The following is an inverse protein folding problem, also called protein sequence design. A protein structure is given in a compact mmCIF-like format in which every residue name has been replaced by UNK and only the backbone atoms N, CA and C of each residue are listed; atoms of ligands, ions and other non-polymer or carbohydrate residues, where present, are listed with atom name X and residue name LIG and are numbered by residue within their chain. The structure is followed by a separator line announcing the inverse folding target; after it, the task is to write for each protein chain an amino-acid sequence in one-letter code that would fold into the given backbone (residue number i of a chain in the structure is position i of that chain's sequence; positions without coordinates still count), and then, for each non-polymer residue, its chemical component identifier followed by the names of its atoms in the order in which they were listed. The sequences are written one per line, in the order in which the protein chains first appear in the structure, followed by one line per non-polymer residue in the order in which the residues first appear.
data_IF_276384985247
#
_entry.id   IF_276384985247
#
_cell.length_a   1.000
_cell.length_b   1.000
_cell.length_c   1.000
_cell.angle_alpha   90.00
_cell.angle_beta   90.00
_cell.angle_gamma   90.00
#
_symmetry.space_group_name_H-M   'P 1'
#
loop_
_entity.id
_entity.type
_entity.pdbx_description
1 polymer ?
#
# COMPACT_ATOMS: atom_id res chain seq x y z
N UNK A 1 70.47 35.60 -34.88
CA UNK A 1 69.17 35.69 -35.44
C UNK A 1 68.80 34.30 -34.42
N UNK A 2 68.14 34.11 -33.44
CA UNK A 2 67.60 32.74 -32.63
C UNK A 2 66.39 32.62 -33.23
N UNK A 3 66.46 31.25 -33.38
CA UNK A 3 65.69 30.25 -33.72
C UNK A 3 65.15 29.72 -32.95
N UNK A 4 64.00 29.91 -32.42
CA UNK A 4 63.26 29.40 -31.12
C UNK A 4 62.05 27.85 -31.75
N UNK A 5 62.52 26.89 -31.56
CA UNK A 5 61.40 26.09 -31.74
C UNK A 5 60.60 26.14 -30.72
N UNK A 6 58.81 25.83 -30.99
CA UNK A 6 58.05 25.94 -29.95
C UNK A 6 58.27 24.29 -29.00
N UNK A 7 58.53 24.07 -28.00
CA UNK A 7 58.01 22.88 -27.70
C UNK A 7 56.88 22.89 -27.12
N UNK A 8 56.64 21.70 -28.15
CA UNK A 8 55.20 21.12 -28.47
C UNK A 8 54.92 20.20 -26.90
N UNK A 9 54.42 20.83 -26.24
CA UNK A 9 54.09 20.13 -24.69
C UNK A 9 52.72 18.84 -25.26
N UNK A 10 53.04 18.06 -25.53
CA UNK A 10 52.09 16.73 -25.55
C UNK A 10 51.48 16.45 -24.14
N UNK A 11 50.27 17.32 -24.47
CA UNK A 11 49.59 17.08 -22.77
C UNK A 11 48.86 15.59 -22.56
N UNK A 12 49.42 15.13 -22.05
CA UNK A 12 49.06 13.51 -21.28
C UNK A 12 47.74 14.10 -20.82
N UNK A 13 46.72 14.09 -21.37
CA UNK A 13 45.15 14.32 -20.96
C UNK A 13 45.05 12.94 -20.85
N UNK A 14 45.20 11.86 -19.86
CA UNK A 14 44.42 11.09 -19.63
C UNK A 14 43.26 11.38 -19.29
N UNK A 15 42.83 10.22 -20.29
CA UNK A 15 41.27 10.09 -20.30
C UNK A 15 40.92 9.43 -18.97
N UNK A 16 39.90 10.57 -18.53
CA UNK A 16 38.95 10.29 -17.10
C UNK A 16 38.50 9.21 -17.37
N UNK A 17 39.22 7.64 -16.95
CA UNK A 17 37.74 6.51 -17.06
C UNK A 17 36.70 6.60 -16.44
N UNK A 18 35.87 7.25 -17.36
CA UNK A 18 34.08 7.48 -16.80
C UNK A 18 33.96 6.59 -16.11
N UNK A 19 33.69 5.88 -14.53
CA UNK A 19 33.62 4.64 -14.31
C UNK A 19 31.64 4.84 -13.96
N UNK A 20 31.06 5.13 -15.14
CA UNK A 20 29.77 5.05 -14.77
C UNK A 20 28.89 4.51 -15.64
N UNK A 21 29.86 3.17 -16.03
CA UNK A 21 29.18 2.54 -17.21
C UNK A 21 28.25 1.66 -16.19
N UNK A 22 28.41 1.21 -15.30
CA UNK A 22 27.58 0.26 -14.32
C UNK A 22 25.61 0.74 -14.72
N UNK A 23 25.42 0.52 -15.69
CA UNK A 23 24.14 -0.10 -16.37
C UNK A 23 23.38 -1.12 -15.48
N UNK A 24 22.18 -0.23 -14.56
CA UNK A 24 21.75 -1.74 -13.77
C UNK A 24 21.01 -2.04 -14.93
N UNK A 25 20.77 -3.71 -14.41
CA UNK A 25 19.91 -4.74 -15.14
C UNK A 25 18.21 -4.33 -15.66
N UNK A 26 17.82 -4.22 -16.65
CA UNK A 26 16.94 -3.61 -16.94
C UNK A 26 15.70 -3.80 -15.95
N UNK A 27 15.02 -3.29 -15.05
CA UNK A 27 13.93 -3.73 -13.89
C UNK A 27 12.63 -4.15 -15.18
N UNK A 28 12.37 -5.41 -14.57
CA UNK A 28 11.16 -5.80 -14.68
C UNK A 28 10.25 -4.99 -14.79
N UNK A 29 9.02 -4.88 -15.41
CA UNK A 29 7.88 -4.33 -14.86
C UNK A 29 7.17 -4.96 -13.92
N UNK A 30 6.47 -4.80 -12.61
CA UNK A 30 5.69 -5.12 -12.26
C UNK A 30 4.28 -4.62 -12.23
N UNK A 31 3.80 -4.90 -13.22
CA UNK A 31 1.94 -5.04 -13.14
C UNK A 31 1.51 -5.30 -12.43
N UNK A 32 -0.19 -4.86 -11.87
CA UNK A 32 -1.41 -5.58 -12.40
C UNK A 32 -1.60 -6.50 -12.92
N UNK A 33 -1.92 -7.83 -12.41
CA UNK A 33 -2.59 -8.92 -13.80
C UNK A 33 -4.07 -9.47 -13.54
N UNK A 34 -4.75 -8.94 -12.76
CA UNK A 34 -6.04 -8.52 -12.83
C UNK A 34 -6.23 -6.86 -12.69
N UNK A 35 -7.56 -6.68 -13.42
CA UNK A 35 -8.08 -5.20 -13.34
C UNK A 35 -8.83 -4.70 -12.20
N UNK A 36 -8.69 -3.86 -11.07
CA UNK A 36 -9.68 -3.44 -10.30
C UNK A 36 -10.87 -2.84 -10.23
N UNK A 37 -11.30 -3.90 -9.63
CA UNK A 37 -13.16 -3.81 -10.07
C UNK A 37 -13.50 -4.63 -10.58
N UNK A 38 -12.79 -5.61 -11.07
CA UNK A 38 -13.58 -6.99 -11.73
C UNK A 38 -13.76 -8.32 -11.04
N UNK A 39 -14.20 -8.88 -11.30
CA UNK A 39 -13.89 -10.67 -10.70
C UNK A 39 -12.81 -11.14 -10.91
N UNK A 40 -12.11 -11.96 -10.07
CA UNK A 40 -11.15 -12.86 -9.90
C UNK A 40 -10.94 -14.19 -9.45
N UNK A 41 -10.28 -15.44 -10.01
CA UNK A 41 -10.47 -16.43 -10.29
C UNK A 41 -9.35 -16.66 -8.24
N UNK A 42 -9.92 -17.70 -7.73
CA UNK A 42 -8.74 -18.50 -6.44
C UNK A 42 -7.70 -18.27 -7.26
N UNK A 43 -6.65 -17.95 -6.08
CA UNK A 43 -5.48 -18.40 -6.55
C UNK A 43 -4.58 -17.52 -7.84
N UNK A 44 -5.23 -16.55 -8.52
CA UNK A 44 -4.96 -15.94 -9.54
C UNK A 44 -3.76 -14.54 -8.88
N UNK A 45 -2.76 -14.40 -9.69
CA UNK A 45 -1.88 -13.50 -9.25
C UNK A 45 -3.18 -11.90 -9.22
N UNK A 46 -2.90 -11.12 -8.42
CA UNK A 46 -3.63 -9.75 -8.29
C UNK A 46 -2.36 -8.70 -8.52
N UNK A 47 -1.08 -8.66 -8.11
CA UNK A 47 -0.02 -7.84 -8.17
C UNK A 47 1.19 -8.30 -7.77
N UNK A 48 2.35 -8.40 -8.55
CA UNK A 48 3.41 -8.05 -8.38
C UNK A 48 4.07 -7.23 -7.90
N UNK A 49 5.10 -6.69 -6.75
CA UNK A 49 5.41 -5.56 -6.01
C UNK A 49 7.03 -6.12 -6.04
N UNK A 50 8.08 -4.90 -6.10
CA UNK A 50 9.30 -4.78 -5.77
C UNK A 50 9.59 -4.16 -4.42
N UNK A 51 10.77 -5.13 -3.62
CA UNK A 51 10.76 -5.09 -2.26
C UNK A 51 11.71 -3.52 -2.78
N UNK A 52 11.26 -2.48 -1.26
CA UNK A 52 11.83 -1.64 -1.29
C UNK A 52 12.97 -1.59 -0.25
N UNK A 53 14.04 -0.41 -0.40
CA UNK A 53 15.11 -0.59 0.41
C UNK A 53 14.95 0.01 1.61
N UNK A 54 15.56 -1.10 2.77
CA UNK A 54 14.57 -0.94 3.99
C UNK A 54 13.83 -1.31 4.50
N UNK A 55 12.87 -2.34 3.45
CA UNK A 55 12.46 -3.62 3.94
C UNK A 55 12.55 -4.73 4.50
N UNK A 56 13.69 -5.28 3.83
CA UNK A 56 14.60 -6.39 5.25
C UNK A 56 14.79 -5.83 6.47
N UNK A 57 14.70 -4.46 7.00
CA UNK A 57 14.64 -3.81 8.67
C UNK A 57 13.65 -2.74 8.61
N UNK A 58 12.35 -3.71 8.37
CA UNK A 58 10.90 -3.74 8.61
C UNK A 58 10.62 -2.25 8.32
N UNK A 59 11.60 -1.14 7.91
CA UNK A 59 11.13 0.47 8.13
C UNK A 59 10.64 0.76 7.01
N UNK A 60 10.07 0.16 5.56
CA UNK A 60 9.54 0.53 4.81
C UNK A 60 8.16 -0.85 4.69
N UNK A 61 7.06 -0.81 4.43
CA UNK A 61 6.11 -1.63 4.06
C UNK A 61 5.94 -1.65 2.72
N UNK A 62 5.55 -2.65 2.03
CA UNK A 62 5.18 -2.78 0.64
C UNK A 62 3.96 -2.05 0.34
N UNK A 63 3.84 -1.09 -0.84
CA UNK A 63 2.59 -0.86 -1.10
C UNK A 63 1.37 -0.99 -1.38
N UNK A 64 1.09 -2.21 -1.35
CA UNK A 64 0.17 -2.90 -1.50
C UNK A 64 -0.06 -4.21 -0.41
N UNK A 65 -0.38 -3.99 0.71
CA UNK A 65 -0.36 -4.99 1.33
C UNK A 65 -1.58 -6.11 1.27
N UNK A 66 -1.81 -7.11 1.72
CA UNK A 66 -3.03 -8.82 1.80
C UNK A 66 -4.16 -7.82 2.98
N UNK A 67 -5.25 -7.89 2.43
CA UNK A 67 -6.72 -7.29 2.82
C UNK A 67 -7.01 -8.88 3.14
N UNK A 68 -8.48 -8.54 2.83
CA UNK A 68 -9.54 -9.54 3.08
C UNK A 68 -9.33 -9.91 2.05
N UNK A 69 -9.18 -11.85 2.26
CA UNK A 69 -9.35 -13.30 1.12
C UNK A 69 -8.09 -12.64 0.40
N UNK A 70 -7.46 -12.30 0.44
CA UNK A 70 -5.87 -11.88 -0.18
C UNK A 70 -4.81 -12.42 0.56
N UNK A 71 -4.09 -13.19 -0.16
CA UNK A 71 -2.66 -13.64 0.81
C UNK A 71 -1.30 -13.26 -0.04
N UNK A 72 -0.39 -12.94 0.80
CA UNK A 72 0.86 -12.34 0.16
C UNK A 72 1.94 -13.94 0.33
N UNK A 73 2.79 -13.57 -0.83
CA UNK A 73 3.54 -14.42 -0.58
C UNK A 73 5.08 -13.61 -0.40
N UNK A 74 6.08 -13.90 1.21
CA UNK A 74 6.71 -13.52 1.70
C UNK A 74 7.91 -12.91 0.88
N UNK A 75 8.26 -14.08 0.17
CA UNK A 75 9.82 -13.87 -0.86
C UNK A 75 9.72 -13.22 -2.01
N UNK A 76 8.15 -12.96 -2.47
CA UNK A 76 8.11 -12.08 -4.04
C UNK A 76 7.36 -11.22 -3.83
N UNK A 77 6.73 -10.91 -2.56
CA UNK A 77 5.18 -9.66 -2.48
C UNK A 77 4.39 -9.57 -3.20
N UNK A 78 4.35 -10.62 -3.88
CA UNK A 78 3.30 -11.20 -4.75
C UNK A 78 1.70 -11.19 -4.05
N UNK A 79 0.68 -10.52 -4.51
CA UNK A 79 -0.47 -10.89 -4.15
C UNK A 79 -1.28 -11.73 -4.92
N UNK A 80 -1.74 -12.67 -4.11
CA UNK A 80 -2.43 -13.86 -4.81
C UNK A 80 -4.09 -13.90 -4.00
N UNK A 81 -4.69 -14.35 -5.20
CA UNK A 81 -6.31 -14.14 -4.66
C UNK A 81 -6.59 -15.40 -3.41
N UNK A 82 -7.39 -15.21 -2.54
CA UNK A 82 -7.28 -16.70 -1.34
C UNK A 82 -8.56 -17.20 -1.81
N UNK A 83 -9.41 -16.29 -2.90
CA UNK A 83 -11.21 -16.46 -3.17
C UNK A 83 -11.38 -16.22 -4.16
N UNK A 84 -12.16 -16.99 -5.33
CA UNK A 84 -12.91 -16.20 -6.17
C UNK A 84 -13.89 -14.88 -5.52
N UNK A 85 -13.79 -13.97 -6.35
CA UNK A 85 -14.31 -12.76 -5.89
C UNK A 85 -13.90 -11.19 -6.37
N UNK A 86 -14.80 -9.92 -6.26
CA UNK A 86 -14.82 -8.70 -7.15
C UNK A 86 -13.26 -8.23 -6.22
N UNK A 87 -11.95 -8.15 -6.70
CA UNK A 87 -10.84 -7.13 -6.15
C UNK A 87 -10.98 -5.69 -6.07
N UNK A 88 -11.29 -5.12 -4.82
CA UNK A 88 -11.05 -4.05 -4.70
C UNK A 88 -9.88 -3.09 -3.89
N UNK A 89 -9.53 -1.62 -4.01
CA UNK A 89 -8.36 -1.67 -3.50
C UNK A 89 -9.19 -0.36 -2.51
N UNK A 90 -8.32 -0.87 -1.12
CA UNK A 90 -8.25 0.25 0.00
C UNK A 90 -7.29 1.22 0.48
N UNK A 91 -7.42 2.37 0.60
CA UNK A 91 -6.52 3.49 0.78
C UNK A 91 -6.71 3.18 2.13
N UNK A 92 -5.10 3.70 3.05
CA UNK A 92 -4.97 4.14 4.67
C UNK A 92 -5.51 5.24 4.41
N UNK A 93 -6.33 5.42 5.38
CA UNK A 93 -6.86 6.88 6.19
C UNK A 93 -6.07 7.28 6.89
N UNK A 94 -4.59 6.96 7.30
CA UNK A 94 -3.78 7.79 7.85
C UNK A 94 -2.57 8.06 6.51
N UNK A 95 -2.53 7.77 5.55
CA UNK A 95 -1.32 7.52 4.41
C UNK A 95 -1.77 7.20 2.84
N UNK A 96 -2.49 7.43 2.08
CA UNK A 96 -2.49 7.15 0.90
C UNK A 96 -1.94 6.52 0.01
N UNK A 97 -0.73 6.74 0.65
CA UNK A 97 0.24 5.57 -0.20
C UNK A 97 0.06 4.61 -0.13
N UNK A 98 0.19 3.82 1.19
CA UNK A 98 -0.53 2.54 1.92
C UNK A 98 -1.56 1.97 1.00
N UNK A 99 -1.38 0.92 0.38
CA UNK A 99 -3.01 -0.02 -0.15
C UNK A 99 -3.24 -1.45 0.22
N UNK A 100 -4.51 -1.67 0.40
CA UNK A 100 -4.51 -2.60 0.81
C UNK A 100 -5.73 -3.53 -0.55
N UNK A 101 -5.15 -4.42 -1.06
CA UNK A 101 -6.42 -5.31 -1.83
C UNK A 101 -6.84 -6.63 -1.17
N UNK A 102 -8.11 -5.79 -1.31
CA UNK A 102 -9.26 -6.81 -0.90
C UNK A 102 -10.20 -7.35 -1.85
N UNK A 103 -10.82 -8.59 -1.21
CA UNK A 103 -11.61 -9.94 -2.05
C UNK A 103 -13.26 -9.55 -1.46
N UNK A 104 -14.24 -9.41 -2.51
CA UNK A 104 -15.05 -9.41 -2.31
C UNK A 104 -15.80 -10.59 -2.83
N UNK A 105 -16.31 -12.05 -2.25
CA UNK A 105 -16.30 -13.14 -2.56
C UNK A 105 -17.47 -12.30 -2.98
N UNK A 106 -18.93 -12.26 -2.52
CA UNK A 106 -20.36 -12.41 -3.27
C UNK A 106 -19.84 -11.14 -4.32
N UNK A 107 -19.63 -11.62 -5.84
CA UNK A 107 -19.66 -11.25 -7.07
C UNK A 107 -20.64 -10.22 -7.67
N UNK A 108 -22.51 -11.46 -7.19
CA UNK A 108 -23.53 -10.58 -7.59
C UNK A 108 -24.08 -9.30 -7.10
N UNK A 109 -23.80 -9.28 -5.51
CA UNK A 109 -23.52 -7.80 -4.79
C UNK A 109 -22.92 -6.85 -5.02
N UNK A 110 -21.96 -7.00 -5.33
CA UNK A 110 -21.40 -5.94 -6.08
C UNK A 110 -21.59 -6.18 -7.27
N UNK A 111 -21.62 -6.74 -8.53
CA UNK A 111 -22.44 -6.45 -9.86
C UNK A 111 -23.48 -5.25 -9.86
N UNK A 112 -24.67 -6.21 -9.39
CA UNK A 112 -25.95 -5.25 -9.23
C UNK A 112 -26.19 -4.04 -8.82
N UNK A 113 -25.01 -3.77 -7.28
CA UNK A 113 -25.39 -2.84 -6.72
C UNK A 113 -24.41 -1.79 -7.79
N UNK A 114 -23.68 -1.75 -8.51
CA UNK A 114 -22.86 -0.81 -9.36
C UNK A 114 -23.86 -0.89 -10.55
N UNK A 115 -24.71 -1.95 -10.77
CA UNK A 115 -25.38 -1.51 -12.00
C UNK A 115 -26.41 -0.57 -11.81
N UNK A 116 -27.17 -0.92 -10.68
CA UNK A 116 -28.18 -0.14 -9.94
C UNK A 116 -27.93 1.50 -9.46
N UNK A 117 -26.64 1.62 -9.07
CA UNK A 117 -25.53 2.64 -9.22
C UNK A 117 -25.96 3.69 -10.56
N UNK A 118 -25.21 3.20 -11.24
CA UNK A 118 -25.28 3.45 -13.17
C UNK A 118 -26.75 3.70 -13.60
N UNK A 119 -27.52 2.98 -13.29
CA UNK A 119 -28.98 3.45 -13.41
C UNK A 119 -29.50 4.20 -12.85
N UNK A 120 -29.40 4.83 -11.48
CA UNK A 120 -29.73 5.75 -10.80
C UNK A 120 -29.03 7.31 -11.19
N UNK A 121 -27.42 7.23 -11.85
CA UNK A 121 -26.68 8.11 -12.04
C UNK A 121 -27.62 8.51 -13.06
N UNK A 122 -27.52 7.81 -14.24
CA UNK A 122 -28.36 8.02 -15.37
C UNK A 122 -29.41 9.02 -15.37
N UNK A 123 -30.03 9.01 -14.33
CA UNK A 123 -31.75 9.28 -13.55
C UNK A 123 -31.66 10.38 -13.40
N UNK A 124 -30.25 11.01 -12.95
CA UNK A 124 -29.97 12.53 -12.01
C UNK A 124 -30.42 11.88 -11.00
N UNK A 125 -30.46 10.90 -9.81
CA UNK A 125 -31.40 10.13 -8.95
C UNK A 125 -30.18 9.93 -7.82
N UNK A 126 -28.98 9.63 -8.58
CA UNK A 126 -28.06 9.30 -7.60
C UNK A 126 -26.96 9.71 -6.46
N UNK A 127 -27.21 10.02 -5.20
CA UNK A 127 -25.95 11.12 -4.49
C UNK A 127 -24.33 10.72 -4.70
N UNK A 128 -24.09 12.10 -4.59
CA UNK A 128 -22.43 11.31 -4.90
C UNK A 128 -21.72 11.58 -3.44
N UNK A 129 -22.59 11.52 -2.24
CA UNK A 129 -21.85 11.52 -0.87
C UNK A 129 -22.21 10.46 -0.74
N UNK A 130 -21.52 9.19 -1.16
CA UNK A 130 -21.13 8.07 -1.03
C UNK A 130 -19.15 7.59 -0.93
N UNK A 131 -19.35 6.48 0.31
CA UNK A 131 -17.92 5.96 -0.17
C UNK A 131 -17.03 5.84 -0.32
N UNK A 132 -17.97 5.16 -2.10
CA UNK A 132 -17.01 5.20 -3.55
C UNK A 132 -16.78 6.20 -4.41
N UNK A 133 -17.01 7.49 -3.58
CA UNK A 133 -16.51 9.11 -4.31
C UNK A 133 -15.04 9.09 -3.78
N UNK A 134 -14.42 9.23 -4.55
CA UNK A 134 -12.83 9.67 -3.58
C UNK A 134 -12.87 11.06 -3.33
N UNK A 135 -13.15 11.51 -3.94
CA UNK A 135 -13.74 13.10 -3.91
C UNK A 135 -14.49 13.97 -1.85
N UNK A 136 -15.07 12.56 -1.79
CA UNK A 136 -16.08 12.52 -0.92
C UNK A 136 -15.25 11.63 0.41
N UNK A 137 -14.60 10.65 0.44
CA UNK A 137 -14.33 9.71 1.41
C UNK A 137 -13.68 10.70 2.70
N UNK A 138 -12.83 11.39 2.21
CA UNK A 138 -12.35 12.15 3.29
C UNK A 138 -13.16 13.05 4.51
N UNK A 139 -14.44 13.50 3.55
CA UNK A 139 -15.18 14.22 4.15
C UNK A 139 -15.88 13.39 5.04
N UNK A 140 -16.61 12.54 4.49
CA UNK A 140 -17.16 10.85 5.39
C UNK A 140 -15.84 10.50 6.54
N UNK A 141 -14.91 10.37 6.03
CA UNK A 141 -14.55 9.99 7.42
C UNK A 141 -14.03 10.44 8.67
N UNK A 142 -14.60 12.21 8.40
CA UNK A 142 -14.20 13.20 9.44
C UNK A 142 -15.76 13.27 10.30
N UNK A 143 -17.13 12.85 9.24
CA UNK A 143 -17.98 13.02 9.53
C UNK A 143 -18.35 11.76 10.91
N UNK A 144 -17.80 10.64 10.25
CA UNK A 144 -18.03 9.43 10.78
C UNK A 144 -17.40 9.51 12.36
N UNK A 145 -16.30 9.82 12.02
CA UNK A 145 -15.09 9.36 13.00
C UNK A 145 -14.00 11.08 13.68
N UNK A 146 -14.98 12.35 13.76
CA UNK A 146 -14.15 13.38 13.78
C UNK A 146 -12.73 13.46 14.57
N UNK A 147 -12.60 12.56 15.84
CA UNK A 147 -11.42 12.39 16.45
C UNK A 147 -10.40 11.60 16.03
N UNK A 148 -10.65 11.26 14.54
CA UNK A 148 -9.82 9.58 14.34
C UNK A 148 -8.29 10.07 14.30
N UNK A 149 -7.70 11.53 14.25
CA UNK A 149 -6.74 11.86 14.07
C UNK A 149 -5.72 11.92 15.56
N UNK A 150 -6.84 12.12 16.72
CA UNK A 150 -6.50 12.56 17.86
C UNK A 150 -6.08 11.22 18.43
N UNK A 151 -6.81 9.90 18.05
CA UNK A 151 -6.59 8.59 18.57
C UNK A 151 -5.60 8.25 18.21
N UNK A 152 -5.05 8.25 16.86
CA UNK A 152 -3.58 7.81 16.21
C UNK A 152 -2.78 8.27 16.11
N UNK A 153 -2.69 10.00 16.90
CA UNK A 153 -1.54 10.02 17.41
C UNK A 153 -1.33 10.29 19.13
N UNK A 154 -2.59 9.97 19.54
CA UNK A 154 -2.65 9.02 21.22
C UNK A 154 -1.57 8.90 21.37
N UNK A 155 -0.25 8.82 22.01
CA UNK A 155 0.51 7.61 22.21
C UNK A 155 0.32 6.80 23.94
N UNK A 156 -0.04 6.03 24.19
CA UNK A 156 -0.58 5.67 25.26
C UNK A 156 0.65 5.14 26.41
N UNK A 157 0.06 4.92 27.45
CA UNK A 157 0.86 5.31 28.96
C UNK A 157 1.93 3.40 28.90
N UNK A 158 2.47 3.57 29.04
CA UNK A 158 3.27 2.06 29.18
C UNK A 158 2.25 0.83 30.22
N UNK A 159 2.09 1.87 31.14
CA UNK A 159 1.17 0.95 32.01
C UNK A 159 -0.62 0.62 31.48
N UNK A 160 -0.68 1.59 30.52
CA UNK A 160 -2.13 1.43 30.07
C UNK A 160 -1.86 0.06 29.01
N UNK A 161 -0.49 0.29 28.06
CA UNK A 161 0.06 -0.58 26.89
C UNK A 161 -0.08 -2.37 27.77
N UNK A 162 0.84 -1.99 28.71
CA UNK A 162 0.74 -3.58 29.29
C UNK A 162 0.45 -3.56 30.68
N UNK A 163 -0.97 -3.93 30.36
CA UNK A 163 -2.30 -4.29 31.18
C UNK A 163 -1.86 -5.16 32.68
N UNK A 164 -2.22 -5.46 33.64
CA UNK A 164 -1.32 -6.40 34.65
C UNK A 164 -2.33 -7.84 33.72
N UNK A 165 -1.39 -8.48 34.12
CA UNK A 165 -1.53 -10.28 33.47
C UNK A 165 -2.76 -10.75 34.97
N UNK A 166 -2.60 -10.31 35.88
CA UNK A 166 -3.78 -10.36 36.87
C UNK A 166 -5.16 -9.92 36.34
N UNK A 167 -5.20 -9.56 35.92
CA UNK A 167 -6.67 -8.62 35.27
C UNK A 167 -7.33 -9.86 34.00
N UNK A 168 -6.45 -10.54 33.03
CA UNK A 168 -6.82 -11.65 32.54
C UNK A 168 -6.45 -12.56 32.96
N UNK A 169 -6.00 -12.76 34.32
CA UNK A 169 -6.29 -14.14 34.87
C UNK A 169 -7.13 -14.91 35.24
N UNK A 170 -8.16 -13.53 35.88
CA UNK A 170 -8.87 -13.25 36.74
C UNK A 170 -10.66 -13.26 35.97
N UNK A 171 -10.01 -12.89 34.70
CA UNK A 171 -11.18 -12.92 33.41
C UNK A 171 -12.20 -11.73 33.80
N UNK A 172 -10.85 -10.47 34.11
CA UNK A 172 -11.63 -8.94 33.99
C UNK A 172 -11.62 -8.52 32.20
N UNK A 173 -10.16 -9.20 31.75
CA UNK A 173 -9.84 -8.53 30.57
C UNK A 173 -9.98 -9.92 29.67
N UNK A 174 -10.51 -9.86 28.50
CA UNK A 174 -10.66 -11.15 27.66
C UNK A 174 -9.10 -11.54 27.08
N UNK A 175 -8.38 -10.45 26.53
CA UNK A 175 -6.77 -10.46 25.82
C UNK A 175 -5.74 -9.69 26.50
N UNK A 176 -4.86 -10.74 26.40
CA UNK A 176 -3.43 -9.19 26.38
C UNK A 176 -2.79 -9.11 25.20
N UNK A 177 -3.26 -8.22 24.76
CA UNK A 177 -2.80 -8.01 23.19
C UNK A 177 -1.41 -6.78 23.55
N UNK A 178 0.10 -6.38 23.75
CA UNK A 178 0.53 -5.69 24.60
C UNK A 178 1.15 -5.13 23.42
N UNK A 179 1.66 -5.68 21.91
CA UNK A 179 1.99 -5.92 20.65
C UNK A 179 1.25 -5.05 19.78
N UNK A 180 -0.13 -4.99 19.85
CA UNK A 180 -1.03 -4.13 19.44
C UNK A 180 -0.79 -2.68 19.60
N UNK A 181 0.12 -1.91 19.64
CA UNK A 181 0.34 -0.41 19.62
C UNK A 181 0.33 0.29 18.53
N UNK A 182 0.23 0.06 17.42
CA UNK A 182 0.03 0.79 16.01
C UNK A 182 -1.35 0.46 15.11
N UNK A 183 -1.55 1.79 15.25
CA UNK A 183 -3.34 1.98 14.93
C UNK A 183 -2.91 1.76 13.43
N UNK A 184 -3.41 0.77 12.22
CA UNK A 184 -3.68 0.76 11.01
C UNK A 184 -4.81 1.08 10.61
N UNK A 185 -5.03 2.22 10.32
CA UNK A 185 -6.85 2.57 9.51
C UNK A 185 -6.56 2.48 8.09
#
# INVERSE_FOLDING_TARGET
MLRFSPGLFASKVTAGNAKNQAGHPRRKAKLFHAVPGSPVAAMEKLKEQRRRFGQDRHSRLPDYRPGVNVRMDSNTFTLYASCKGVMTIRESRINPAYKWLDIEPDVQKVYRSKEMRRALLNRGKASMMVASNVHYRSELDLLVEPNWRERVLHVPRETERFVDPNLFSRGIVDELCPMDRYSYM
#
